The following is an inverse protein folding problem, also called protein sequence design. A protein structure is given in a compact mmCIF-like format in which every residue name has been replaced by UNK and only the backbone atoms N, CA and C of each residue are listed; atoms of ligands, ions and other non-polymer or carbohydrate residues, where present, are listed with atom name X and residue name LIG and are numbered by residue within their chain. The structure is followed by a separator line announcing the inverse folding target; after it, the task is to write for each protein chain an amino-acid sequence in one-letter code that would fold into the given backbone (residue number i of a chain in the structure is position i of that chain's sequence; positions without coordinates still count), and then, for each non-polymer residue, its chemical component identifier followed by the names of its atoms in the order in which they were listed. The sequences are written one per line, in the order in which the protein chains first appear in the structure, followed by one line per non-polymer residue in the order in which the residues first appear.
data_IF_798292005230
#
_entry.id   IF_798292005230
#
_cell.length_a   1.000
_cell.length_b   1.000
_cell.length_c   1.000
_cell.angle_alpha   90.00
_cell.angle_beta   90.00
_cell.angle_gamma   90.00
#
_symmetry.space_group_name_H-M   'P 1'
#
loop_
_entity.id
_entity.type
_entity.pdbx_description
1 polymer ?
#
# COMPACT_ATOMS: atom_id res chain seq x y z
N UNK A 1 -22.90 17.49 -4.22
CA UNK A 1 -21.70 16.61 -3.43
C UNK A 1 -20.81 16.82 -4.55
N UNK A 2 -19.24 17.33 -4.11
CA UNK A 2 -18.33 17.56 -4.77
C UNK A 2 -18.10 16.11 -5.22
N UNK A 3 -17.64 15.54 -6.33
CA UNK A 3 -17.30 13.67 -6.62
C UNK A 3 -15.66 14.01 -6.11
N UNK A 4 -15.21 13.46 -5.47
CA UNK A 4 -13.99 12.90 -5.29
C UNK A 4 -13.00 12.60 -6.01
N UNK A 5 -12.16 12.91 -6.61
CA UNK A 5 -11.31 12.37 -7.66
C UNK A 5 -10.45 11.18 -7.55
N UNK A 6 -10.53 10.55 -8.63
CA UNK A 6 -9.90 9.34 -8.42
C UNK A 6 -8.42 9.65 -8.22
N UNK A 7 -8.31 8.58 -7.50
CA UNK A 7 -6.16 8.14 -7.08
C UNK A 7 -5.70 8.10 -8.38
N UNK A 8 -4.70 9.51 -8.83
CA UNK A 8 -3.74 9.33 -9.88
C UNK A 8 -2.62 8.31 -9.70
N UNK A 9 -1.85 8.31 -10.80
CA UNK A 9 -0.97 6.78 -10.84
C UNK A 9 0.04 7.32 -9.35
N UNK A 10 0.46 8.72 -9.94
CA UNK A 10 1.72 9.46 -9.11
C UNK A 10 1.48 9.34 -7.11
N UNK A 11 0.09 9.99 -6.82
CA UNK A 11 -0.47 10.01 -5.62
C UNK A 11 -0.21 8.54 -5.24
N UNK A 12 -0.86 7.13 -5.79
CA UNK A 12 -0.31 5.97 -5.96
C UNK A 12 0.86 5.45 -4.93
N UNK A 13 2.00 5.61 -6.25
CA UNK A 13 3.03 6.07 -6.02
C UNK A 13 3.77 6.68 -4.82
N UNK A 14 3.20 7.60 -4.79
CA UNK A 14 3.54 8.43 -3.60
C UNK A 14 3.24 7.93 -1.95
N UNK A 15 2.23 7.20 -2.50
CA UNK A 15 1.64 6.30 -0.70
C UNK A 15 2.56 4.79 -0.67
N UNK A 16 2.79 4.50 -1.76
CA UNK A 16 3.97 2.98 -1.70
C UNK A 16 5.19 3.60 -1.30
N UNK A 17 5.62 4.56 -1.64
CA UNK A 17 6.50 5.25 -1.02
C UNK A 17 7.00 5.32 0.35
N UNK A 18 6.35 5.98 1.03
CA UNK A 18 5.53 6.39 2.32
C UNK A 18 5.14 5.66 2.79
N UNK A 19 4.84 4.56 2.92
CA UNK A 19 4.30 3.45 3.09
C UNK A 19 5.75 2.16 3.52
N UNK A 20 6.41 2.04 2.72
CA UNK A 20 7.58 1.79 2.57
C UNK A 20 8.81 2.05 3.35
N UNK A 21 8.70 3.38 4.06
CA UNK A 21 9.53 4.10 4.48
C UNK A 21 9.16 3.48 5.85
N UNK A 22 7.48 3.24 6.22
CA UNK A 22 7.33 3.28 7.51
C UNK A 22 6.29 1.38 7.37
N UNK A 23 7.32 0.51 6.83
CA UNK A 23 6.10 -0.50 6.28
C UNK A 23 6.39 -1.45 7.73
N UNK A 24 7.99 -1.50 8.25
CA UNK A 24 7.66 -2.37 10.00
C UNK A 24 6.87 -1.90 10.72
N UNK A 25 6.52 -0.50 11.22
CA UNK A 25 5.12 0.15 12.06
C UNK A 25 3.50 -0.79 11.38
N UNK A 26 3.62 -0.21 9.90
CA UNK A 26 2.45 -0.53 9.02
C UNK A 26 2.24 -2.04 8.87
N UNK A 27 2.60 -2.75 8.66
CA UNK A 27 3.01 -4.44 8.00
C UNK A 27 3.12 -5.18 9.33
N UNK A 28 3.91 -4.61 10.10
CA UNK A 28 4.05 -5.40 11.60
C UNK A 28 3.24 -6.31 12.02
N UNK A 29 3.35 -6.98 12.58
CA UNK A 29 2.41 -7.83 13.57
C UNK A 29 2.60 -6.91 15.19
N UNK A 30 1.55 -6.96 15.71
CA UNK A 30 1.18 -6.44 16.73
C UNK A 30 2.78 -7.05 17.96
N UNK A 31 3.78 -6.21 18.41
CA UNK A 31 4.51 -6.65 19.97
C UNK A 31 4.18 -5.27 20.42
N UNK A 32 5.01 -5.88 21.24
CA UNK A 32 5.52 -4.47 22.55
C UNK A 32 5.79 -3.10 21.99
N UNK A 33 6.58 -3.38 20.66
CA UNK A 33 7.08 -1.68 20.02
C UNK A 33 6.13 -1.45 18.63
N UNK A 34 5.49 -2.85 18.22
CA UNK A 34 3.99 -2.23 17.11
C UNK A 34 2.92 -2.68 17.69
N UNK A 35 2.49 -1.42 18.40
CA UNK A 35 0.84 -1.34 18.88
C UNK A 35 -0.25 -0.43 18.04
N UNK A 36 -1.00 -0.51 18.51
CA UNK A 36 -2.59 0.52 17.61
C UNK A 36 -1.86 1.94 17.83
N UNK A 37 -1.26 2.19 18.91
CA UNK A 37 -1.10 3.74 18.51
C UNK A 37 0.18 4.01 17.69
N UNK A 38 1.10 3.23 17.68
CA UNK A 38 2.22 2.96 16.59
C UNK A 38 1.67 3.01 15.23
N UNK A 39 0.61 1.94 14.98
CA UNK A 39 -0.10 1.96 13.55
C UNK A 39 -0.54 3.01 13.14
N UNK A 40 -1.28 3.77 14.08
CA UNK A 40 -2.06 4.88 14.11
C UNK A 40 -1.43 6.48 13.43
N UNK A 41 0.04 6.45 14.61
CA UNK A 41 0.74 7.33 14.34
C UNK A 41 1.45 7.08 12.81
N UNK A 42 1.63 6.19 12.23
CA UNK A 42 2.80 5.66 11.05
C UNK A 42 1.47 6.47 10.02
N UNK A 43 0.33 6.07 10.37
CA UNK A 43 -0.51 6.67 9.23
C UNK A 43 -0.32 8.12 9.27
N UNK A 44 -1.10 8.56 9.94
CA UNK A 44 -0.97 10.13 10.39
C UNK A 44 0.55 10.95 9.97
N UNK A 45 1.94 10.48 10.06
CA UNK A 45 2.85 10.43 9.58
C UNK A 45 3.16 10.84 7.68
N UNK A 46 2.41 9.65 7.51
CA UNK A 46 1.86 9.58 6.31
C UNK A 46 1.66 10.59 5.42
N UNK A 47 0.36 10.86 6.23
CA UNK A 47 -0.37 11.99 5.59
C UNK A 47 -0.30 13.18 6.11
N UNK A 48 0.51 13.60 6.53
CA UNK A 48 1.74 15.09 6.58
C UNK A 48 2.78 14.78 6.21
N UNK A 49 3.28 13.87 5.58
CA UNK A 49 4.08 13.88 4.44
C UNK A 49 3.91 13.67 2.71
N UNK A 50 2.63 13.43 2.49
CA UNK A 50 2.13 13.42 1.27
C UNK A 50 1.99 14.70 0.80
N UNK A 51 1.39 15.95 1.82
CA UNK A 51 0.78 16.74 1.96
C UNK A 51 -0.54 16.77 1.32
N UNK A 52 -1.33 15.67 1.13
CA UNK A 52 -2.56 15.77 -0.10
C UNK A 52 -4.21 15.77 0.89
N UNK A 53 -4.88 16.60 0.00
CA UNK A 53 -6.50 16.73 0.99
C UNK A 53 -7.01 15.49 1.19
N UNK A 54 -5.91 14.23 1.77
CA UNK A 54 -6.96 12.89 1.74
C UNK A 54 -6.73 12.32 3.14
N UNK A 55 -7.57 12.02 3.81
CA UNK A 55 -7.62 11.75 5.01
C UNK A 55 -6.92 10.39 5.30
N UNK A 56 -6.49 9.96 6.71
CA UNK A 56 -5.31 8.95 6.96
C UNK A 56 -6.50 7.70 6.52
N UNK A 57 -7.76 7.83 6.92
CA UNK A 57 -8.70 6.55 6.86
C UNK A 57 -8.57 6.32 4.98
N UNK A 58 -9.05 7.47 4.37
CA UNK A 58 -8.65 7.37 2.78
C UNK A 58 -7.22 6.82 1.87
N UNK A 59 -6.59 7.33 2.85
CA UNK A 59 -4.61 6.43 2.46
C UNK A 59 -4.55 4.97 2.64
N UNK A 60 -5.24 4.87 3.87
CA UNK A 60 -5.60 3.10 4.12
C UNK A 60 -6.74 2.78 3.53
N UNK A 61 -7.50 3.08 2.93
CA UNK A 61 -8.29 2.29 2.04
C UNK A 61 -7.94 2.36 1.02
N UNK A 62 -6.85 3.36 -0.08
CA UNK A 62 -6.24 3.18 -0.78
C UNK A 62 -5.27 2.34 -1.23
N UNK A 63 -4.45 2.16 0.06
CA UNK A 63 -3.41 1.23 0.53
C UNK A 63 -3.62 -0.63 0.22
N UNK A 64 -4.65 -0.26 1.03
CA UNK A 64 -5.85 -2.08 0.71
C UNK A 64 -6.23 -2.13 -0.52
N UNK A 65 -6.67 -1.19 -1.35
CA UNK A 65 -7.00 -1.90 -2.76
C UNK A 65 -5.38 -1.81 -3.72
N UNK A 66 -4.73 -1.64 -3.45
CA UNK A 66 -3.63 -1.69 -4.01
C UNK A 66 -2.84 -3.04 -3.72
N UNK A 67 -2.65 -3.69 -2.45
CA UNK A 67 -2.73 -4.85 -1.48
C UNK A 67 -3.03 -5.55 -2.73
N UNK A 68 -4.80 -5.51 -2.46
CA UNK A 68 -5.42 -6.47 -2.87
C UNK A 68 -5.47 -6.79 -4.58
N UNK A 69 -4.94 -5.61 -5.88
CA UNK A 69 -5.11 -5.47 -6.92
C UNK A 69 -3.37 -6.53 -7.35
N UNK A 70 -2.03 -5.73 -6.18
CA UNK A 70 -1.03 -6.80 -6.56
C UNK A 70 -1.28 -8.11 -5.74
N UNK A 71 -1.94 -8.16 -4.82
CA UNK A 71 -2.42 -9.70 -4.67
C UNK A 71 -2.90 -10.79 -5.96
N UNK A 72 -4.00 -10.26 -5.89
CA UNK A 72 -4.68 -10.72 -7.30
C UNK A 72 -3.40 -10.97 -8.87
N UNK A 73 -3.07 -10.02 -8.81
CA UNK A 73 -1.90 -10.01 -9.79
C UNK A 73 -1.03 -11.43 -9.60
N UNK A 74 -0.07 -11.12 -8.66
CA UNK A 74 0.73 -11.82 -8.45
C UNK A 74 0.03 -13.45 -8.09
N UNK A 75 -0.80 -13.99 -7.84
CA UNK A 75 -1.71 -14.78 -7.70
C UNK A 75 -1.62 -15.40 -9.38
N UNK A 76 -2.31 -14.65 -10.39
CA UNK A 76 -2.67 -15.04 -11.45
C UNK A 76 -0.82 -15.14 -12.49
N UNK A 77 -0.06 -14.51 -11.94
CA UNK A 77 1.56 -14.49 -12.60
C UNK A 77 1.68 -16.21 -11.69
N UNK A 78 1.37 -16.32 -10.74
CA UNK A 78 2.08 -17.63 -10.19
C UNK A 78 1.33 -18.81 -10.84
N UNK A 79 0.12 -18.67 -10.91
CA UNK A 79 -0.88 -19.80 -11.86
C UNK A 79 -0.40 -19.53 -13.08
N UNK A 80 -0.15 -18.84 -13.58
CA UNK A 80 0.38 -18.74 -15.12
C UNK A 80 1.85 -19.13 -15.12
N UNK A 81 2.80 -19.34 -14.67
CA UNK A 81 4.61 -19.96 -13.90
C UNK A 81 4.17 -21.22 -13.76
N UNK A 82 3.45 -22.01 -13.00
CA UNK A 82 2.84 -23.53 -12.97
C UNK A 82 2.23 -23.77 -13.95
N UNK A 83 1.59 -23.47 -14.88
CA UNK A 83 1.22 -24.34 -16.28
C UNK A 83 2.20 -23.68 -17.25
N UNK A 84 3.03 -23.08 -17.16
CA UNK A 84 4.00 -22.94 -18.62
C UNK A 84 5.32 -23.50 -18.37
N UNK A 85 5.65 -23.17 -17.04
CA UNK A 85 7.35 -23.58 -16.40
C UNK A 85 8.35 -22.64 -16.65
N UNK A 86 7.61 -21.15 -17.35
CA UNK A 86 8.35 -19.67 -17.58
C UNK A 86 8.40 -19.03 -16.32
N UNK A 87 9.11 -18.74 -15.67
CA UNK A 87 9.06 -17.34 -14.74
C UNK A 87 9.15 -16.04 -15.50
N UNK A 88 8.53 -15.73 -15.55
CA UNK A 88 8.35 -13.55 -16.04
C UNK A 88 9.37 -13.18 -14.50
N UNK A 89 10.47 -12.91 -14.99
CA UNK A 89 11.04 -11.94 -14.11
C UNK A 89 11.08 -10.85 -14.19
N UNK A 90 10.69 -9.60 -13.05
CA UNK A 90 10.26 -8.59 -13.20
C UNK A 90 11.70 -7.97 -12.60
N UNK A 91 12.68 -7.09 -13.78
CA UNK A 91 13.61 -6.75 -13.75
C UNK A 91 13.55 -5.73 -12.60
N UNK A 92 14.29 -5.78 -11.63
CA UNK A 92 14.52 -4.37 -10.43
C UNK A 92 15.16 -3.62 -10.81
#
# INVERSE_FOLDING_TARGET
MKRQKNWTLDEQLELIRAVGERKCQIMGKFSATVTTQTKRQAWDEIYRAMGCLRTPDQLQQCWRNLLKKTRQLYSLFKKHEQRTGKFIVFLS
#
